data_IF_621436800844
#
_entry.id   IF_621436800844
#
_cell.length_a   1.000
_cell.length_b   1.000
_cell.length_c   1.000
_cell.angle_alpha   90.00
_cell.angle_beta   90.00
_cell.angle_gamma   90.00
#
_symmetry.space_group_name_H-M   'P 1'
#
loop_
_entity.id
_entity.type
_entity.pdbx_description
1 polymer ?
#
# COMPACT_ATOMS: atom_id res chain seq x y z
N UNK A 1 73.15 -10.23 -33.07
CA UNK A 1 71.73 -11.08 -32.57
C UNK A 1 71.64 -11.13 -31.20
N UNK A 2 72.29 -11.25 -29.69
CA UNK A 2 71.70 -10.89 -28.37
C UNK A 2 70.78 -10.17 -28.32
N UNK A 3 70.55 -8.88 -28.67
CA UNK A 3 69.51 -7.22 -28.55
C UNK A 3 68.11 -8.26 -28.76
N UNK A 4 67.67 -9.25 -29.48
CA UNK A 4 66.31 -9.86 -29.83
C UNK A 4 65.83 -11.24 -29.01
N UNK A 5 66.85 -11.17 -28.11
CA UNK A 5 66.57 -12.55 -27.24
C UNK A 5 65.82 -11.88 -25.45
N UNK A 6 67.14 -10.69 -25.31
CA UNK A 6 66.63 -10.41 -24.02
C UNK A 6 65.04 -9.89 -24.13
N UNK A 7 64.47 -8.93 -24.75
CA UNK A 7 63.25 -8.38 -25.18
C UNK A 7 62.09 -9.19 -25.56
N UNK A 8 62.28 -10.87 -25.76
CA UNK A 8 60.80 -11.08 -25.35
C UNK A 8 61.04 -12.52 -24.15
N UNK A 9 62.04 -12.32 -23.27
CA UNK A 9 61.88 -12.97 -21.87
C UNK A 9 61.47 -11.70 -21.00
N UNK A 10 61.27 -10.56 -21.49
CA UNK A 10 60.43 -9.48 -20.60
C UNK A 10 59.18 -9.28 -20.86
N UNK A 11 58.75 -9.74 -22.16
CA UNK A 11 57.76 -9.27 -22.89
C UNK A 11 56.68 -11.16 -21.93
N UNK A 12 57.22 -12.14 -22.37
CA UNK A 12 57.13 -13.56 -22.09
C UNK A 12 57.04 -13.31 -19.77
N UNK A 13 57.43 -12.56 -19.62
CA UNK A 13 57.28 -12.36 -17.94
C UNK A 13 56.41 -11.71 -17.88
N UNK A 14 55.79 -10.31 -18.53
CA UNK A 14 55.30 -9.48 -18.45
C UNK A 14 53.56 -10.15 -18.89
N UNK A 15 53.69 -10.59 -20.04
CA UNK A 15 52.18 -12.11 -20.13
C UNK A 15 52.18 -13.19 -19.07
N UNK A 16 52.79 -13.45 -18.55
CA UNK A 16 52.76 -14.28 -17.52
C UNK A 16 52.41 -13.73 -16.36
N UNK A 17 52.86 -12.35 -15.87
CA UNK A 17 51.99 -11.74 -14.92
C UNK A 17 50.96 -11.35 -15.14
N UNK A 18 49.87 -10.82 -16.49
CA UNK A 18 48.99 -10.37 -16.54
C UNK A 18 48.10 -11.52 -16.63
N UNK A 19 48.27 -12.64 -16.91
CA UNK A 19 47.38 -14.02 -16.57
C UNK A 19 47.22 -14.42 -15.67
N UNK A 20 48.74 -14.58 -14.46
CA UNK A 20 48.38 -14.48 -13.32
C UNK A 20 47.82 -13.75 -12.15
N UNK A 21 47.74 -12.35 -12.90
CA UNK A 21 46.66 -11.51 -12.25
C UNK A 21 45.07 -11.55 -13.01
N UNK A 22 44.92 -11.61 -14.01
CA UNK A 22 44.05 -12.43 -14.54
C UNK A 22 43.14 -13.51 -14.21
N UNK A 23 43.68 -14.71 -13.44
CA UNK A 23 43.46 -15.92 -12.70
C UNK A 23 43.01 -15.64 -11.49
N UNK A 24 44.08 -14.43 -10.52
CA UNK A 24 43.53 -13.82 -9.22
C UNK A 24 42.14 -13.40 -9.21
N UNK A 25 41.93 -12.00 -10.22
CA UNK A 25 40.89 -11.36 -10.12
C UNK A 25 39.72 -12.65 -10.47
N UNK A 26 40.18 -13.46 -11.28
CA UNK A 26 38.88 -14.12 -11.11
C UNK A 26 38.78 -15.40 -10.23
N UNK A 27 39.05 -15.79 -9.98
CA UNK A 27 39.48 -16.37 -8.08
C UNK A 27 38.67 -15.86 -7.36
N UNK A 28 38.93 -14.23 -7.26
CA UNK A 28 38.42 -13.86 -6.23
C UNK A 28 36.77 -13.21 -6.51
N UNK A 29 35.84 -13.23 -8.01
CA UNK A 29 35.59 -13.02 -8.69
C UNK A 29 34.47 -14.84 -8.27
N UNK A 30 34.92 -15.65 -8.17
CA UNK A 30 34.22 -17.28 -8.11
C UNK A 30 34.40 -17.19 -6.62
N UNK A 31 35.67 -16.63 -5.82
CA UNK A 31 35.14 -16.76 -4.21
C UNK A 31 33.84 -15.78 -3.93
N UNK A 32 33.82 -14.86 -4.53
CA UNK A 32 33.09 -13.59 -4.25
C UNK A 32 31.70 -14.14 -4.41
N UNK A 33 31.12 -15.31 -5.63
CA UNK A 33 30.12 -15.84 -6.31
C UNK A 33 30.27 -16.91 -5.72
N UNK A 34 30.38 -17.58 -4.53
CA UNK A 34 30.68 -18.81 -3.50
C UNK A 34 30.49 -18.64 -2.66
N UNK A 35 30.90 -17.22 -2.33
CA UNK A 35 30.30 -16.95 -0.93
C UNK A 35 29.21 -15.86 -1.09
N UNK A 36 29.03 -15.43 -1.61
CA UNK A 36 27.82 -14.16 -1.86
C UNK A 36 26.65 -14.75 -3.20
N UNK A 37 27.30 -15.15 -3.91
CA UNK A 37 26.61 -15.39 -4.85
C UNK A 37 25.26 -16.12 -4.80
N UNK A 38 23.85 -15.61 -5.40
CA UNK A 38 22.78 -16.54 -4.88
C UNK A 38 22.98 -17.94 -5.24
N UNK A 39 22.73 -18.85 -4.05
CA UNK A 39 22.34 -19.68 -4.16
C UNK A 39 21.15 -20.24 -4.90
N UNK A 40 21.97 -20.76 -6.04
CA UNK A 40 21.18 -21.28 -7.07
C UNK A 40 21.84 -22.20 -7.95
N UNK A 41 22.51 -23.37 -7.55
CA UNK A 41 22.78 -24.81 -8.03
C UNK A 41 22.50 -25.55 -7.14
N UNK A 42 21.23 -26.42 -7.03
CA UNK A 42 20.98 -27.22 -5.90
C UNK A 42 18.99 -27.01 -5.91
N UNK A 43 18.71 -28.31 -6.92
CA UNK A 43 17.51 -28.92 -6.31
C UNK A 43 16.82 -29.30 -5.42
N UNK A 44 15.73 -29.05 -4.61
CA UNK A 44 14.97 -29.98 -3.42
C UNK A 44 14.68 -29.46 -2.35
N UNK A 45 13.87 -29.17 -2.12
CA UNK A 45 13.01 -29.35 -0.80
C UNK A 45 13.17 -28.51 0.44
N UNK A 46 13.96 -27.35 0.40
CA UNK A 46 14.21 -25.93 1.46
C UNK A 46 13.46 -25.09 0.61
N UNK A 47 13.25 -24.81 -0.28
CA UNK A 47 12.79 -23.31 -0.86
C UNK A 47 11.64 -23.86 -0.99
N UNK A 48 10.65 -23.99 0.01
CA UNK A 48 9.08 -23.73 -0.05
C UNK A 48 8.62 -22.71 0.19
N UNK A 49 9.12 -21.82 -0.86
CA UNK A 49 7.97 -20.23 -1.63
C UNK A 49 6.77 -20.83 -2.48
N UNK A 50 5.44 -20.01 -1.73
CA UNK A 50 4.29 -20.84 -2.72
C UNK A 50 4.53 -20.60 -4.10
N UNK A 51 3.80 -21.39 -4.38
CA UNK A 51 3.63 -21.55 -6.11
C UNK A 51 3.39 -20.49 -6.78
N UNK A 52 3.87 -19.94 -7.47
CA UNK A 52 3.36 -18.68 -8.08
C UNK A 52 2.33 -18.92 -9.79
N UNK A 53 1.30 -18.70 -9.52
CA UNK A 53 0.87 -18.86 -10.96
C UNK A 53 1.17 -18.20 -12.13
N UNK A 54 1.36 -18.81 -13.10
CA UNK A 54 1.60 -18.56 -14.46
C UNK A 54 0.70 -17.94 -15.38
N UNK A 55 0.70 -16.93 -15.61
CA UNK A 55 0.00 -15.91 -16.51
C UNK A 55 1.00 -15.14 -17.22
N UNK A 56 -0.03 -14.79 -18.85
CA UNK A 56 0.71 -14.00 -19.36
C UNK A 56 -0.19 -12.88 -19.88
N UNK A 57 0.54 -11.77 -19.86
CA UNK A 57 -0.48 -10.71 -19.59
C UNK A 57 0.46 -9.76 -21.22
N UNK A 58 -1.04 -9.80 -21.51
CA UNK A 58 -1.07 -9.41 -23.28
C UNK A 58 -1.69 -7.54 -23.67
N UNK A 59 -2.36 -7.61 -22.90
CA UNK A 59 -3.31 -6.01 -23.15
C UNK A 59 -2.71 -5.09 -21.98
N UNK A 60 -2.75 -3.83 -22.68
CA UNK A 60 -2.09 -2.62 -22.15
C UNK A 60 -3.36 -1.82 -21.27
N UNK A 61 -3.52 -1.57 -20.62
CA UNK A 61 -4.93 -0.82 -20.17
C UNK A 61 -4.91 0.29 -20.18
N UNK A 62 -5.51 0.76 -21.16
CA UNK A 62 -5.91 2.11 -21.68
C UNK A 62 -6.53 2.92 -20.68
N UNK A 63 -6.21 4.40 -19.91
CA UNK A 63 -6.91 5.49 -19.45
C UNK A 63 -8.55 5.38 -20.08
N UNK A 64 -9.48 4.90 -19.20
CA UNK A 64 -10.53 5.62 -19.30
C UNK A 64 -11.38 6.74 -19.51
N UNK A 65 -11.55 7.25 -20.38
CA UNK A 65 -12.47 9.01 -20.46
C UNK A 65 -13.27 8.95 -19.35
N UNK A 66 -13.03 10.00 -18.16
CA UNK A 66 -14.34 9.62 -16.92
C UNK A 66 -15.43 9.74 -17.69
N UNK A 67 -16.50 9.45 -17.46
CA UNK A 67 -18.27 9.16 -17.19
C UNK A 67 -18.51 11.02 -17.44
N UNK A 68 -18.62 11.86 -18.04
CA UNK A 68 -18.77 13.22 -17.70
C UNK A 68 -20.04 13.80 -16.85
N UNK A 69 -19.62 13.45 -15.21
CA UNK A 69 -20.64 13.31 -14.32
C UNK A 69 -20.23 13.59 -12.95
N UNK A 70 -18.83 13.62 -12.92
CA UNK A 70 -18.10 14.70 -11.75
C UNK A 70 -18.37 16.20 -12.67
N UNK A 71 -19.40 16.72 -11.75
CA UNK A 71 -19.68 18.25 -12.21
C UNK A 71 -18.34 18.75 -11.72
N UNK A 72 -17.46 19.16 -11.84
CA UNK A 72 -16.27 20.22 -11.30
C UNK A 72 -17.12 20.69 -10.29
N UNK A 73 -17.03 21.16 -9.49
CA UNK A 73 -17.10 21.70 -8.50
C UNK A 73 -16.94 23.77 -9.34
N UNK A 74 -17.83 24.30 -9.35
CA UNK A 74 -17.78 25.78 -10.15
C UNK A 74 -16.98 26.71 -9.14
N UNK A 75 -15.54 26.54 -9.69
CA UNK A 75 -14.79 27.92 -8.37
C UNK A 75 -16.17 28.91 -8.48
N UNK A 76 -16.66 29.72 -7.34
CA UNK A 76 -16.93 30.43 -7.18
C UNK A 76 -16.09 31.88 -7.88
N UNK A 77 -16.44 32.57 -8.57
CA UNK A 77 -15.80 33.95 -8.72
C UNK A 77 -15.65 34.73 -7.72
N UNK A 78 -14.39 35.16 -7.12
CA UNK A 78 -14.64 36.13 -6.00
C UNK A 78 -15.18 37.19 -6.75
N UNK A 79 -16.80 37.83 -5.68
CA UNK A 79 -17.46 38.99 -5.41
C UNK A 79 -16.24 40.07 -5.30
N UNK A 80 -15.94 40.70 -5.91
CA UNK A 80 -15.57 42.32 -5.97
C UNK A 80 -16.49 42.71 -4.97
N UNK A 81 -15.46 43.19 -4.07
CA UNK A 81 -16.37 44.37 -2.77
C UNK A 81 -15.46 45.73 -3.16
N UNK A 82 -16.91 46.09 -3.89
CA UNK A 82 -16.93 47.97 -4.07
C UNK A 82 -16.56 48.35 -2.14
N UNK A 83 -15.54 48.99 -1.81
CA UNK A 83 -15.10 49.19 -1.29
C UNK A 83 -15.83 50.86 -1.34
N UNK A 84 -16.99 50.97 -0.30
CA UNK A 84 -17.17 52.85 -0.14
C UNK A 84 -15.64 53.76 -0.19
N UNK A 85 -15.71 54.61 -0.75
CA UNK A 85 -14.76 55.75 -0.45
C UNK A 85 -14.94 56.76 0.83
N UNK A 86 -14.07 56.98 1.79
CA UNK A 86 -14.62 57.72 2.75
C UNK A 86 -14.05 59.17 1.89
N UNK A 87 -14.87 60.55 2.33
CA UNK A 87 -14.64 62.02 1.83
C UNK A 87 -13.77 62.11 2.58
N UNK A 88 -12.95 63.87 2.89
CA UNK A 88 -11.70 64.36 2.86
C UNK A 88 -12.00 64.95 4.22
N UNK A 89 -10.99 65.33 5.30
CA UNK A 89 -10.91 66.22 6.06
C UNK A 89 -9.41 66.52 6.17
N UNK A 90 -9.23 68.00 6.17
CA UNK A 90 -8.11 68.69 5.59
C UNK A 90 -6.82 68.68 6.80
N UNK A 91 -5.31 68.48 6.22
CA UNK A 91 -3.95 68.68 6.58
C UNK A 91 -3.92 69.64 7.92
N UNK A 92 -3.09 69.49 8.97
CA UNK A 92 -2.24 70.62 9.62
C UNK A 92 -1.00 69.28 9.98
N UNK A 93 0.20 70.44 10.03
CA UNK A 93 1.65 70.10 10.13
C UNK A 93 2.16 69.02 11.40
N UNK A 94 3.02 68.66 11.12
CA UNK A 94 4.27 68.02 12.27
C UNK A 94 4.94 69.09 13.33
N UNK A 95 6.05 68.91 14.23
CA UNK A 95 6.50 67.90 14.25
C UNK A 95 6.77 67.92 16.22
N UNK A 96 7.32 66.66 17.15
CA UNK A 96 7.89 66.83 18.31
C UNK A 96 7.93 65.53 18.92
N UNK A 97 8.82 64.35 19.27
CA UNK A 97 9.63 64.43 20.42
C UNK A 97 9.35 64.39 21.47
N UNK A 98 10.56 62.96 22.31
CA UNK A 98 10.71 62.60 23.52
C UNK A 98 10.31 61.54 24.17
N UNK A 99 11.12 60.27 24.09
CA UNK A 99 11.48 59.33 25.10
C UNK A 99 10.31 59.11 26.51
N UNK A 100 10.23 57.34 26.57
CA UNK A 100 10.79 56.92 28.15
C UNK A 100 10.44 55.33 27.86
N UNK A 101 11.79 54.62 28.00
CA UNK A 101 11.98 53.55 28.65
C UNK A 101 11.55 53.61 29.94
N UNK A 102 11.74 52.60 31.10
CA UNK A 102 12.11 51.46 30.69
C UNK A 102 11.53 50.09 31.73
N UNK A 103 12.12 48.42 31.38
CA UNK A 103 12.34 47.44 32.20
C UNK A 103 10.95 47.34 32.96
N UNK A 104 10.97 45.58 32.58
CA UNK A 104 11.63 44.24 33.30
C UNK A 104 11.68 43.99 34.14
N UNK A 105 11.64 43.00 34.96
CA UNK A 105 11.23 41.21 34.33
C UNK A 105 10.86 39.98 35.31
N UNK A 106 10.65 38.61 34.88
CA UNK A 106 11.56 37.51 35.68
C UNK A 106 10.40 36.50 35.46
N UNK A 107 10.91 34.97 35.09
CA UNK A 107 10.88 33.93 36.30
C UNK A 107 11.58 33.91 37.35
N UNK A 108 11.13 32.56 37.43
CA UNK A 108 11.53 31.28 37.62
C UNK A 108 11.10 30.05 38.01
N UNK A 109 10.88 28.67 37.52
CA UNK A 109 11.18 27.49 37.60
C UNK A 109 12.10 26.83 38.82
N UNK A 110 12.43 26.12 39.66
CA UNK A 110 11.98 24.42 39.81
C UNK A 110 11.54 23.51 40.77
N UNK A 111 11.67 22.38 40.11
CA UNK A 111 10.63 21.03 41.15
C UNK A 111 11.65 20.36 42.04
N UNK A 112 11.00 19.65 43.31
CA UNK A 112 11.02 18.29 42.85
C UNK A 112 10.23 17.40 43.22
N UNK A 113 10.11 15.89 42.55
CA UNK A 113 9.80 14.61 42.74
C UNK A 113 9.03 13.83 43.89
N UNK A 114 8.71 13.58 43.94
CA UNK A 114 8.38 11.63 44.24
C UNK A 114 6.84 11.03 44.67
N UNK A 115 7.23 9.85 43.78
CA UNK A 115 6.69 8.43 44.19
C UNK A 115 5.17 7.86 44.78
N UNK A 116 4.74 7.40 44.06
CA UNK A 116 3.71 6.16 44.89
C UNK A 116 2.56 5.10 43.45
N UNK A 117 2.80 4.01 43.69
CA UNK A 117 2.33 3.12 42.88
C UNK A 117 0.32 2.83 42.67
N UNK A 118 0.00 1.61 42.17
CA UNK A 118 -1.07 1.94 41.09
C UNK A 118 -1.93 0.97 41.89
N UNK A 119 -3.59 1.51 41.71
CA UNK A 119 -4.53 0.68 41.92
C UNK A 119 -5.47 0.10 40.73
N UNK A 120 -5.58 -1.03 40.55
CA UNK A 120 -6.31 -1.69 39.45
C UNK A 120 -8.01 -1.32 38.92
N UNK A 121 -8.23 -0.97 38.18
CA UNK A 121 -9.80 -1.03 37.69
C UNK A 121 -10.02 -2.11 37.73
N UNK A 122 -11.29 -2.36 38.57
CA UNK A 122 -12.34 -3.29 38.17
C UNK A 122 -13.05 -3.52 36.96
N UNK A 123 -13.32 -5.04 36.56
CA UNK A 123 -14.04 -5.44 35.81
C UNK A 123 -15.72 -5.23 36.39
N UNK A 124 -16.48 -4.47 35.47
CA UNK A 124 -17.87 -4.04 35.20
C UNK A 124 -18.02 -4.59 33.99
N UNK A 125 -19.06 -5.90 34.15
CA UNK A 125 -20.24 -6.46 32.79
C UNK A 125 -21.20 -6.04 32.98
N UNK A 126 -21.89 -5.72 31.75
CA UNK A 126 -23.25 -5.22 31.59
C UNK A 126 -23.97 -6.51 31.12
N UNK A 127 -24.86 -6.40 32.19
CA UNK A 127 -26.15 -7.06 32.24
C UNK A 127 -27.02 -7.11 30.82
N UNK A 128 -27.37 -8.28 30.41
CA UNK A 128 -28.16 -8.80 29.17
C UNK A 128 -29.52 -8.02 30.18
N UNK A 129 -30.69 -7.17 29.53
CA UNK A 129 -32.17 -7.04 30.07
C UNK A 129 -33.07 -7.50 28.73
N UNK A 130 -33.99 -8.20 29.15
CA UNK A 130 -34.87 -8.99 28.71
C UNK A 130 -36.31 -7.96 28.43
N UNK A 131 -36.82 -8.19 26.99
CA UNK A 131 -38.28 -7.57 27.64
C UNK A 131 -39.18 -8.37 27.15
N UNK A 132 -40.41 -8.17 27.96
CA UNK A 132 -41.43 -9.38 27.99
C UNK A 132 -42.31 -9.67 26.63
N UNK A 133 -43.05 -10.41 26.72
CA UNK A 133 -44.01 -10.99 25.86
C UNK A 133 -45.43 -10.13 25.79
N UNK A 134 -45.94 -9.36 25.01
CA UNK A 134 -47.02 -9.24 25.09
C UNK A 134 -47.80 -10.06 23.94
N UNK A 135 -49.12 -11.00 24.39
CA UNK A 135 -49.94 -11.74 24.10
C UNK A 135 -51.38 -11.19 23.91
N UNK A 136 -52.20 -11.68 22.61
CA UNK A 136 -53.62 -11.00 22.65
C UNK A 136 -53.99 -10.10 22.09
N UNK A 137 -55.24 -10.11 21.18
CA UNK A 137 -56.11 -10.81 20.38
C UNK A 137 -56.46 -9.77 19.10
N UNK A 138 -57.04 -10.92 18.49
CA UNK A 138 -58.24 -10.65 17.30
C UNK A 138 -58.34 -11.03 16.38
N UNK A 139 -59.22 -12.34 15.99
CA UNK A 139 -60.10 -12.17 14.73
C UNK A 139 -59.41 -13.08 13.48
N UNK A 140 -59.88 -14.21 12.76
CA UNK A 140 -60.15 -14.68 11.56
C UNK A 140 -60.69 -13.93 10.47
N UNK A 141 -59.89 -12.74 9.72
CA UNK A 141 -60.55 -12.18 8.35
C UNK A 141 -60.11 -13.07 7.53
N UNK A 142 -60.73 -13.93 6.70
CA UNK A 142 -60.99 -14.32 5.87
C UNK A 142 -60.38 -13.38 4.45
N UNK A 143 -59.49 -12.90 3.54
CA UNK A 143 -59.07 -11.99 2.92
C UNK A 143 -59.13 -13.55 1.46
N UNK A 144 -59.51 -12.62 0.46
CA UNK A 144 -59.83 -13.48 -0.68
C UNK A 144 -58.31 -13.57 -1.65
N UNK A 145 -58.23 -14.33 -2.80
CA UNK A 145 -56.62 -14.13 -3.44
C UNK A 145 -56.88 -12.92 -4.50
N UNK A 146 -55.90 -12.07 -4.04
CA UNK A 146 -55.79 -11.21 -4.86
C UNK A 146 -54.51 -11.76 -6.11
N UNK A 147 -54.85 -11.57 -7.32
CA UNK A 147 -54.19 -11.80 -8.66
C UNK A 147 -52.95 -11.43 -8.15
N UNK A 148 -51.83 -12.67 -8.12
CA UNK A 148 -50.31 -12.15 -7.93
C UNK A 148 -50.03 -11.62 -9.59
N UNK A 149 -49.56 -9.96 -9.11
CA UNK A 149 -48.97 -9.47 -10.30
C UNK A 149 -47.37 -10.11 -10.32
N UNK A 150 -47.54 -11.02 -11.59
CA UNK A 150 -46.25 -11.37 -11.76
C UNK A 150 -44.90 -9.80 -12.00
N UNK A 151 -44.76 -9.89 -10.42
CA UNK A 151 -43.15 -8.40 -11.11
C UNK A 151 -42.74 -9.06 -12.00
N UNK A 152 -42.58 -8.38 -13.35
CA UNK A 152 -41.10 -8.62 -14.48
C UNK A 152 -39.70 -8.27 -13.49
N UNK A 153 -39.19 -9.47 -13.31
CA UNK A 153 -38.10 -9.55 -12.42
C UNK A 153 -36.94 -8.60 -13.27
N UNK A 154 -36.54 -7.53 -12.34
CA UNK A 154 -35.92 -6.52 -12.99
C UNK A 154 -34.62 -7.36 -13.38
N UNK A 155 -34.14 -7.21 -14.82
CA UNK A 155 -32.57 -7.62 -14.71
C UNK A 155 -31.59 -7.50 -13.93
N UNK A 156 -31.12 -9.01 -13.56
CA UNK A 156 -30.68 -8.77 -12.34
C UNK A 156 -28.91 -8.10 -12.86
N UNK A 157 -28.38 -7.28 -11.95
CA UNK A 157 -27.38 -6.58 -12.07
C UNK A 157 -26.27 -7.84 -12.66
N UNK A 158 -25.59 -7.19 -13.97
CA UNK A 158 -24.31 -8.06 -13.92
C UNK A 158 -23.57 -8.26 -13.19
N UNK A 159 -23.58 -9.50 -12.78
CA UNK A 159 -23.01 -10.21 -11.47
C UNK A 159 -21.20 -9.71 -11.53
N UNK A 160 -20.23 -8.73 -10.48
CA UNK A 160 -20.04 -8.30 -10.74
C UNK A 160 -18.71 -9.26 -10.73
N UNK A 161 -17.78 -9.02 -11.76
CA UNK A 161 -16.73 -9.55 -12.48
C UNK A 161 -15.31 -9.00 -11.85
N UNK A 162 -14.43 -10.10 -10.91
CA UNK A 162 -13.00 -9.52 -10.84
C UNK A 162 -12.07 -9.20 -12.30
N UNK A 163 -11.59 -8.41 -11.86
CA UNK A 163 -10.38 -7.85 -13.18
C UNK A 163 -9.79 -9.06 -13.24
N UNK A 164 -9.22 -8.99 -14.53
CA UNK A 164 -8.58 -9.94 -15.28
C UNK A 164 -7.13 -9.42 -14.18
N UNK A 165 -6.29 -10.78 -14.30
CA UNK A 165 -4.77 -10.64 -13.91
C UNK A 165 -4.06 -9.52 -14.07
N UNK A 166 -3.68 -8.59 -13.27
CA UNK A 166 -3.56 -7.48 -13.62
C UNK A 166 -1.80 -7.05 -13.04
N UNK A 167 -0.77 -6.88 -13.74
CA UNK A 167 0.12 -6.21 -13.43
C UNK A 167 0.55 -4.87 -13.83
N UNK A 168 1.23 -4.43 -12.66
CA UNK A 168 1.83 -2.63 -12.25
C UNK A 168 3.33 -2.78 -11.80
N UNK A 169 3.64 -2.02 -12.47
CA UNK A 169 5.28 -1.95 -12.47
C UNK A 169 5.28 -0.27 -11.97
N UNK A 170 6.30 0.22 -11.09
CA UNK A 170 6.59 1.55 -10.13
C UNK A 170 7.70 1.63 -10.24
N UNK A 171 8.02 2.93 -10.10
CA UNK A 171 9.37 3.32 -9.78
C UNK A 171 9.33 3.51 -8.45
N UNK A 172 10.49 2.98 -7.55
CA UNK A 172 10.70 3.72 -6.22
C UNK A 172 11.29 4.53 -6.01
N UNK A 173 11.07 5.66 -5.08
CA UNK A 173 11.64 6.40 -4.72
C UNK A 173 11.84 6.79 -2.94
N UNK A 174 12.38 7.05 -2.28
CA UNK A 174 12.40 7.38 -1.12
C UNK A 174 13.67 7.51 -0.17
N UNK A 175 13.18 7.44 1.12
CA UNK A 175 14.14 7.81 1.81
C UNK A 175 14.46 7.15 3.55
N UNK A 176 15.74 6.26 3.13
CA UNK A 176 16.03 5.64 4.64
C UNK A 176 17.51 5.46 4.88
N UNK A 177 17.76 6.52 5.36
CA UNK A 177 19.00 7.13 5.98
C UNK A 177 19.99 7.96 4.82
N UNK A 178 18.99 8.25 4.10
CA UNK A 178 19.58 8.88 2.70
C UNK A 178 18.66 8.54 1.39
N UNK A 179 18.43 9.25 0.40
CA UNK A 179 17.48 9.17 -0.30
C UNK A 179 18.17 7.99 -1.11
N UNK A 180 17.33 7.22 -1.44
CA UNK A 180 16.82 5.64 -2.22
C UNK A 180 16.31 5.84 -3.60
N UNK A 181 16.56 4.62 -4.44
CA UNK A 181 15.81 4.70 -5.78
C UNK A 181 15.83 2.85 -5.93
N UNK A 182 15.08 2.31 -6.78
CA UNK A 182 14.77 1.73 -7.09
C UNK A 182 13.69 1.21 -7.91
N UNK A 183 12.67 0.16 -8.02
CA UNK A 183 11.70 -0.59 -8.47
C UNK A 183 10.84 -1.00 -7.63
N UNK A 184 9.53 -1.32 -8.22
CA UNK A 184 8.94 -2.77 -7.83
C UNK A 184 7.58 -2.66 -8.47
N UNK A 185 7.17 -3.89 -8.24
CA UNK A 185 5.64 -4.82 -9.00
C UNK A 185 5.07 -5.29 -8.15
N UNK A 186 3.93 -4.77 -8.50
CA UNK A 186 2.73 -5.85 -7.86
C UNK A 186 2.05 -6.38 -8.98
N UNK A 187 1.68 -7.94 -8.73
CA UNK A 187 1.18 -8.45 -9.54
C UNK A 187 -0.43 -9.03 -8.85
N UNK A 188 -1.41 -8.59 -9.30
CA UNK A 188 -2.74 -9.50 -8.91
C UNK A 188 -3.09 -10.89 -9.70
N UNK A 189 -3.02 -11.85 -9.20
CA UNK A 189 -3.06 -13.36 -9.94
C UNK A 189 -4.41 -13.78 -10.06
N UNK A 190 -5.09 -14.27 -10.38
CA UNK A 190 -6.63 -14.97 -10.25
C UNK A 190 -6.46 -16.75 -10.94
N UNK A 191 -6.79 -17.57 -10.44
CA UNK A 191 -7.44 -18.93 -11.40
C UNK A 191 -8.75 -19.49 -10.34
N UNK A 192 -9.80 -19.55 -11.59
CA UNK A 192 -10.97 -19.48 -10.93
C UNK A 192 -11.41 -18.66 -9.07
N UNK A 193 -11.69 -19.48 -8.02
CA UNK A 193 -12.27 -18.54 -7.17
C UNK A 193 -10.88 -18.52 -6.31
N UNK A 194 -9.25 -18.79 -6.57
CA UNK A 194 -8.19 -18.49 -5.78
C UNK A 194 -7.79 -17.18 -6.56
N UNK A 195 -6.92 -16.71 -5.45
CA UNK A 195 -5.63 -15.35 -6.06
C UNK A 195 -4.48 -15.68 -5.65
N UNK A 196 -3.63 -14.85 -5.99
CA UNK A 196 -2.59 -14.52 -5.63
C UNK A 196 -1.97 -13.04 -5.57
N UNK A 197 -1.61 -12.53 -4.78
CA UNK A 197 -0.88 -10.77 -4.92
C UNK A 197 0.60 -10.97 -4.47
N UNK A 198 1.57 -10.67 -5.71
CA UNK A 198 2.89 -10.70 -5.17
C UNK A 198 3.49 -9.17 -5.36
N UNK A 199 3.90 -8.60 -4.24
CA UNK A 199 5.04 -7.39 -4.69
C UNK A 199 6.27 -8.05 -4.53
N UNK A 200 7.02 -7.47 -5.70
CA UNK A 200 8.72 -7.60 -5.62
C UNK A 200 9.00 -5.79 -5.56
N UNK A 201 9.66 -5.90 -4.14
CA UNK A 201 10.39 -4.28 -4.51
C UNK A 201 11.89 -4.49 -3.91
N UNK A 202 12.68 -3.27 -5.00
CA UNK A 202 14.28 -3.32 -4.92
C UNK A 202 14.69 -1.98 -4.65
N UNK A 203 15.69 -1.93 -4.36
CA UNK A 203 16.49 -0.56 -3.81
C UNK A 203 17.69 -0.85 -4.36
N UNK A 204 18.16 0.01 -5.13
CA UNK A 204 18.93 0.21 -5.56
C UNK A 204 19.33 -0.09 -7.44
N UNK A 205 20.36 -0.34 -7.71
CA UNK A 205 20.63 -1.01 -9.12
C UNK A 205 19.88 -2.45 -9.20
N UNK A 206 19.41 -2.28 -11.02
CA UNK A 206 18.40 -3.93 -11.20
C UNK A 206 19.38 -5.12 -10.89
N UNK A 207 20.72 -4.17 -11.38
CA UNK A 207 21.34 -5.62 -11.61
C UNK A 207 22.42 -6.26 -10.29
N UNK A 208 22.15 -5.61 -9.40
CA UNK A 208 22.75 -5.87 -7.99
C UNK A 208 22.20 -4.68 -6.99
N UNK A 209 20.60 -5.19 -6.02
CA UNK A 209 19.55 -4.19 -5.52
C UNK A 209 20.78 -4.47 -4.22
N UNK A 210 20.56 -3.37 -3.31
CA UNK A 210 21.19 -3.24 -1.84
C UNK A 210 19.85 -3.76 -0.99
N UNK A 211 18.77 -4.34 -1.09
CA UNK A 211 17.54 -4.63 -0.72
C UNK A 211 16.64 -4.98 -1.86
N UNK A 212 16.32 -6.23 -1.21
CA UNK A 212 14.67 -6.57 -1.64
C UNK A 212 14.08 -6.87 -1.25
N UNK A 213 12.49 -6.95 -1.31
CA UNK A 213 11.55 -7.02 -0.29
C UNK A 213 10.65 -7.95 -1.20
N UNK A 214 10.14 -9.32 -0.92
CA UNK A 214 9.08 -9.96 -1.74
C UNK A 214 7.80 -10.16 -0.82
N UNK A 215 6.61 -9.50 -1.03
CA UNK A 215 5.28 -10.01 -0.38
C UNK A 215 4.45 -11.27 -0.95
N UNK A 216 3.94 -11.68 -0.52
CA UNK A 216 2.98 -12.39 -1.46
C UNK A 216 1.87 -13.08 -0.49
N UNK A 217 0.53 -12.43 -0.58
CA UNK A 217 -1.07 -13.11 -0.36
C UNK A 217 -1.75 -14.23 -0.98
N UNK A 218 -2.27 -14.95 -0.55
CA UNK A 218 -2.63 -15.77 -1.44
C UNK A 218 -4.25 -16.14 -0.41
N UNK A 219 -5.16 -16.14 -0.85
CA UNK A 219 -6.93 -17.23 -0.24
C UNK A 219 -7.86 -17.56 -1.57
N UNK A 220 -8.72 -16.89 -1.12
CA UNK A 220 -10.08 -17.46 -2.15
C UNK A 220 -10.37 -15.72 -2.43
N UNK A 221 -11.42 -15.99 -3.20
CA UNK A 221 -12.38 -14.25 -3.56
C UNK A 221 -13.64 -15.31 -3.33
N UNK A 222 -14.72 -14.29 -2.58
CA UNK A 222 -15.65 -14.39 -2.04
C UNK A 222 -16.39 -13.40 -2.46
N UNK A 223 -18.02 -13.21 -2.54
CA UNK A 223 -18.92 -12.44 -3.01
C UNK A 223 -18.69 -10.80 -1.87
N UNK A 224 -17.95 -11.24 -0.55
CA UNK A 224 -17.34 -10.16 -0.07
C UNK A 224 -16.30 -9.62 -0.23
N UNK A 225 -15.56 -10.05 -0.95
CA UNK A 225 -14.02 -9.63 -1.21
C UNK A 225 -13.01 -10.58 -1.28
N UNK A 226 -11.98 -10.26 -1.12
CA UNK A 226 -10.70 -11.44 -0.90
C UNK A 226 -10.98 -12.00 0.55
N UNK A 227 -10.94 -12.99 0.28
CA UNK A 227 -10.47 -14.05 1.95
C UNK A 227 -8.78 -14.42 2.46
N UNK A 228 -8.34 -13.46 2.72
CA UNK A 228 -6.83 -13.94 2.53
C UNK A 228 -6.28 -15.73 3.65
N UNK A 229 -6.13 -16.25 3.51
CA UNK A 229 -5.27 -17.63 3.87
C UNK A 229 -3.79 -17.65 4.11
N UNK A 230 -3.09 -16.93 3.46
CA UNK A 230 -1.45 -17.11 3.92
C UNK A 230 -0.69 -16.01 3.32
N UNK A 231 -0.08 -15.13 4.43
CA UNK A 231 0.87 -14.33 3.56
C UNK A 231 2.09 -14.31 4.19
N UNK A 232 2.95 -14.08 2.86
CA UNK A 232 4.37 -14.34 3.13
C UNK A 232 4.86 -13.01 3.29
N UNK A 233 6.23 -12.59 3.82
CA UNK A 233 7.62 -11.47 3.78
C UNK A 233 8.22 -12.10 3.89
N UNK A 234 9.84 -12.11 3.01
CA UNK A 234 10.89 -12.01 2.37
C UNK A 234 11.94 -10.52 2.19
N UNK A 235 12.72 -10.18 3.54
CA UNK A 235 13.56 -8.92 3.11
C UNK A 235 14.67 -9.33 2.93
N UNK A 236 15.26 -9.12 1.67
CA UNK A 236 16.88 -9.25 1.38
C UNK A 236 17.54 -7.99 1.99
N UNK A 237 18.93 -7.68 2.63
CA UNK A 237 19.55 -6.83 2.73
C UNK A 237 21.29 -7.42 2.54
N UNK A 238 21.32 -6.82 1.40
CA UNK A 238 23.14 -6.75 1.56
C UNK A 238 23.72 -6.98 2.85
N UNK A 239 24.72 -8.00 3.06
CA UNK A 239 25.48 -8.43 4.10
C UNK A 239 24.93 -8.67 5.28
N UNK A 240 23.48 -8.69 5.22
CA UNK A 240 22.44 -9.38 6.43
C UNK A 240 21.89 -10.46 6.06
N UNK A 241 21.45 -11.40 7.22
CA UNK A 241 20.21 -12.64 6.76
C UNK A 241 19.02 -12.14 6.50
N UNK A 242 18.46 -12.74 5.50
CA UNK A 242 17.03 -12.76 5.06
C UNK A 242 16.54 -12.14 6.11
N UNK A 243 15.36 -11.93 6.35
CA UNK A 243 14.07 -11.82 6.83
C UNK A 243 12.95 -11.99 6.59
N UNK A 244 12.41 -12.99 7.23
CA UNK A 244 11.00 -13.76 6.73
C UNK A 244 9.69 -13.78 7.51
N UNK A 245 9.10 -13.44 7.06
CA UNK A 245 7.95 -13.17 8.47
C UNK A 245 6.58 -14.10 7.45
N UNK A 246 5.66 -15.15 8.47
CA UNK A 246 4.37 -15.72 7.89
C UNK A 246 3.40 -15.67 8.48
N UNK A 247 2.16 -15.16 8.37
CA UNK A 247 0.98 -15.12 8.68
C UNK A 247 -0.09 -16.23 8.28
N UNK A 248 -0.35 -17.13 8.68
CA UNK A 248 -1.88 -18.09 8.59
C UNK A 248 -2.99 -17.48 8.89
N UNK A 249 -4.08 -17.31 8.20
CA UNK A 249 -5.23 -16.90 8.06
C UNK A 249 -6.31 -17.85 7.94
N UNK A 250 -6.38 -18.63 8.80
CA UNK A 250 -7.87 -19.88 9.11
C UNK A 250 -9.23 -19.33 9.33
N UNK A 251 -10.03 -19.87 9.63
CA UNK A 251 -11.36 -20.15 9.02
C UNK A 251 -11.75 -19.14 10.28
N UNK A 252 -11.42 -18.79 11.32
CA UNK A 252 -11.97 -18.00 13.06
C UNK A 252 -10.55 -18.08 13.34
N UNK A 253 -9.51 -17.58 12.93
CA UNK A 253 -7.99 -17.23 13.85
C UNK A 253 -7.12 -17.47 13.00
N UNK A 254 -6.20 -16.42 13.13
CA UNK A 254 -4.37 -15.99 12.36
C UNK A 254 -3.36 -16.52 12.93
N UNK A 255 -2.81 -17.13 13.03
CA UNK A 255 -1.27 -17.54 13.55
C UNK A 255 -0.33 -16.31 13.11
N UNK A 256 0.19 -15.87 14.19
CA UNK A 256 1.64 -14.65 13.64
C UNK A 256 2.16 -15.47 13.76
N UNK A 257 3.69 -14.81 13.51
CA UNK A 257 5.02 -15.34 13.05
C UNK A 257 5.24 -15.56 14.87
N UNK A 258 5.46 -14.91 15.78
CA UNK A 258 5.57 -15.54 16.91
C UNK A 258 4.78 -16.25 17.58
N UNK A 259 4.06 -17.33 16.84
CA UNK A 259 3.30 -18.28 17.69
C UNK A 259 2.15 -18.02 17.94
N UNK A 260 1.89 -16.94 18.25
CA UNK A 260 0.47 -16.71 18.89
C UNK A 260 -1.04 -16.73 17.87
N UNK A 261 -1.70 -16.49 18.60
CA UNK A 261 -2.82 -16.66 17.74
C UNK A 261 -4.07 -16.40 18.11
N UNK A 262 -4.68 -15.49 17.57
CA UNK A 262 -5.50 -14.41 17.92
C UNK A 262 -6.69 -14.88 16.49
N UNK A 263 -7.98 -14.16 17.11
CA UNK A 263 -9.59 -14.46 16.53
C UNK A 263 -9.14 -13.82 14.85
N UNK A 264 -9.96 -14.33 14.17
CA UNK A 264 -10.21 -13.63 12.66
C UNK A 264 -11.07 -12.63 12.45
N UNK A 265 -10.80 -11.41 12.59
CA UNK A 265 -12.33 -10.60 12.39
C UNK A 265 -12.98 -11.28 10.59
N UNK A 266 -14.30 -10.63 10.25
CA UNK A 266 -14.40 -10.18 9.54
C UNK A 266 -13.44 -9.67 8.28
N UNK A 267 -13.66 -9.90 7.23
CA UNK A 267 -13.11 -8.84 6.02
C UNK A 267 -12.22 -8.83 6.42
N UNK A 268 -10.53 -9.05 7.43
CA UNK A 268 -9.41 -9.39 7.53
C UNK A 268 -8.06 -9.27 5.98
N UNK A 269 -7.70 -8.84 5.53
CA UNK A 269 -6.70 -8.78 4.68
C UNK A 269 -5.17 -8.77 5.71
N UNK A 270 -4.73 -8.54 4.54
CA UNK A 270 -3.07 -8.18 4.56
C UNK A 270 -2.45 -7.39 4.43
N UNK A 271 -1.03 -7.13 4.44
CA UNK A 271 -0.14 -5.99 3.87
C UNK A 271 -0.42 -5.72 2.56
N UNK A 272 -0.14 -6.91 1.73
CA UNK A 272 -0.49 -6.67 -0.11
C UNK A 272 -2.32 -6.33 -0.51
N UNK A 273 -2.84 -7.51 0.36
CA UNK A 273 -4.44 -7.96 -0.41
C UNK A 273 -5.36 -6.46 -0.14
N UNK A 274 -5.08 -6.02 0.96
CA UNK A 274 -5.62 -4.72 0.86
C UNK A 274 -5.55 -3.85 0.19
N UNK A 275 -4.52 -3.46 -0.93
CA UNK A 275 -4.58 -2.81 -2.30
C UNK A 275 -5.72 -3.15 -3.22
N UNK A 276 -5.89 -4.57 -3.12
CA UNK A 276 -6.66 -5.13 -4.31
C UNK A 276 -8.25 -5.49 -3.66
N UNK A 277 -7.88 -5.46 -2.31
CA UNK A 277 -9.62 -5.37 -2.13
C UNK A 277 -10.03 -4.21 -2.09
N UNK A 278 -9.22 -2.83 -1.40
CA UNK A 278 -9.80 -1.60 -1.86
C UNK A 278 -10.09 -1.36 -3.21
N UNK A 279 -9.45 -1.22 -4.20
CA UNK A 279 -10.02 -1.43 -5.78
C UNK A 279 -10.87 -2.18 -6.18
N UNK A 280 -11.42 -3.72 -5.27
CA UNK A 280 -12.44 -4.12 -6.02
C UNK A 280 -14.05 -2.93 -5.11
N UNK A 281 -13.44 -2.84 -4.24
CA UNK A 281 -14.54 -1.76 -3.50
C UNK A 281 -14.81 -0.49 -3.90
N UNK A 282 -13.96 -0.12 -3.70
CA UNK A 282 -14.42 1.03 -5.16
C UNK A 282 -14.82 1.06 -6.52
N UNK A 283 -15.04 -0.40 -7.07
CA UNK A 283 -15.28 -0.93 -8.14
C UNK A 283 -16.69 -0.93 -7.99
N UNK A 284 -17.19 -1.48 -6.74
CA UNK A 284 -18.47 -2.02 -6.72
C UNK A 284 -19.66 -0.77 -5.74
N UNK A 285 -18.69 0.13 -5.21
CA UNK A 285 -19.04 1.09 -4.61
C UNK A 285 -18.53 2.09 -4.86
N UNK A 286 -18.51 2.96 -5.65
CA UNK A 286 -17.98 4.63 -6.84
C UNK A 286 -18.18 5.62 -5.55
N UNK A 287 -19.23 5.54 -4.53
CA UNK A 287 -19.66 6.88 -3.91
C UNK A 287 -18.68 6.99 -2.65
N UNK A 288 -17.59 5.56 -2.66
CA UNK A 288 -16.81 5.65 -1.55
C UNK A 288 -16.16 6.83 -1.89
N UNK A 289 -15.20 6.68 -3.28
CA UNK A 289 -14.54 7.70 -3.56
C UNK A 289 -14.53 9.22 -3.31
N UNK A 290 -15.67 9.55 -2.36
CA UNK A 290 -15.70 10.75 -1.99
C UNK A 290 -15.77 11.16 -0.92
N UNK A 291 -14.95 12.63 -0.73
CA UNK A 291 -14.14 13.20 0.22
C UNK A 291 -14.70 13.20 1.44
N UNK A 292 -14.20 12.88 2.51
CA UNK A 292 -15.07 12.56 3.63
C UNK A 292 -15.07 11.16 4.17
N UNK A 293 -15.18 9.92 3.42
CA UNK A 293 -15.86 9.02 3.69
C UNK A 293 -14.67 7.69 4.27
N UNK A 294 -14.97 6.75 4.65
CA UNK A 294 -13.79 5.89 5.50
C UNK A 294 -14.31 4.46 5.13
N UNK A 295 -12.97 3.74 4.98
CA UNK A 295 -13.08 2.54 5.15
C UNK A 295 -12.76 1.94 6.40
N UNK A 296 -13.15 1.17 7.01
CA UNK A 296 -12.70 0.11 7.87
C UNK A 296 -12.28 -1.31 7.39
N UNK A 297 -11.17 -1.79 7.96
CA UNK A 297 -10.72 -2.86 7.48
C UNK A 297 -9.64 -3.46 8.66
N UNK A 298 -10.06 -4.61 9.36
CA UNK A 298 -8.98 -5.53 9.65
C UNK A 298 -8.11 -5.47 9.03
N UNK A 299 -6.69 -5.17 9.37
CA UNK A 299 -5.51 -5.99 9.10
C UNK A 299 -4.57 -6.73 9.85
N UNK A 300 -4.07 -8.11 8.68
CA UNK A 300 -3.12 -9.16 9.64
C UNK A 300 -1.61 -8.17 9.26
N UNK A 301 -1.30 -8.14 10.65
CA UNK A 301 0.27 -7.75 10.58
C UNK A 301 1.35 -8.57 11.62
N UNK A 302 2.30 -8.41 11.04
CA UNK A 302 3.26 -9.31 11.79
C UNK A 302 3.55 -9.56 12.99
N UNK A 303 3.05 -8.58 13.93
CA UNK A 303 2.83 -8.49 15.91
C UNK A 303 1.54 -8.43 15.77
N UNK A 304 0.30 -7.94 15.37
CA UNK A 304 -0.72 -7.94 15.70
C UNK A 304 -1.86 -8.20 14.37
N UNK A 305 -3.57 -8.45 14.49
CA UNK A 305 -4.61 -7.91 14.17
C UNK A 305 -5.37 -7.08 15.15
N UNK A 306 -5.57 -5.73 13.69
CA UNK A 306 -6.48 -4.65 14.26
C UNK A 306 -7.10 -4.62 13.47
N UNK A 307 -7.88 -3.46 14.18
CA UNK A 307 -9.19 -2.42 13.03
C UNK A 307 -7.89 -1.27 12.43
N UNK A 308 -8.08 -1.35 11.06
CA UNK A 308 -7.92 0.21 10.56
C UNK A 308 -8.79 0.93 9.27
N UNK A 309 -8.47 2.20 9.96
CA UNK A 309 -9.43 2.78 9.30
C UNK A 309 -8.73 3.73 8.15
N UNK A 310 -9.53 3.65 6.88
CA UNK A 310 -8.52 4.86 5.78
C UNK A 310 -9.61 5.75 5.55
N UNK A 311 -9.03 7.21 5.32
CA UNK A 311 -10.18 8.10 4.76
C UNK A 311 -9.77 8.30 3.43
N UNK A 312 -10.72 9.23 2.96
CA UNK A 312 -10.32 9.35 1.57
C UNK A 312 -10.64 10.67 1.28
N UNK A 313 -9.51 11.31 1.31
CA UNK A 313 -8.87 12.62 1.13
C UNK A 313 -9.79 13.36 0.27
N UNK A 314 -9.21 13.21 -1.02
CA UNK A 314 -9.38 13.49 -2.34
C UNK A 314 -8.94 13.37 -3.58
N UNK A 315 -9.39 14.10 -4.81
CA UNK A 315 -8.61 14.16 -5.95
C UNK A 315 -7.36 14.99 -6.11
N UNK A 316 -6.73 14.11 -7.11
CA UNK A 316 -5.04 14.69 -6.76
C UNK A 316 -4.72 14.57 -8.66
N UNK A 317 -3.81 15.64 -9.45
CA UNK A 317 -3.31 15.58 -10.63
C UNK A 317 -1.92 14.98 -9.95
N UNK A 318 -1.89 13.58 -10.39
CA UNK A 318 -0.40 12.69 -10.34
C UNK A 318 0.44 13.11 -11.75
N UNK A 319 1.52 13.50 -11.99
CA UNK A 319 3.03 13.29 -12.53
C UNK A 319 3.63 11.86 -12.81
N UNK A 320 3.22 10.94 -13.51
CA UNK A 320 4.25 9.86 -13.23
C UNK A 320 4.98 9.76 -14.59
N UNK A 321 5.62 8.87 -14.58
CA UNK A 321 6.10 7.98 -15.84
C UNK A 321 4.93 7.03 -16.94
N UNK A 322 4.47 6.54 -16.82
CA UNK A 322 3.03 6.44 -17.25
C UNK A 322 2.29 7.78 -17.47
N UNK A 323 2.49 8.63 -17.52
CA UNK A 323 1.74 9.82 -17.97
C UNK A 323 0.44 10.79 -17.00
N UNK A 324 0.32 11.57 -17.10
CA UNK A 324 -0.85 12.74 -16.24
C UNK A 324 -1.96 11.70 -15.73
N UNK A 325 -2.25 11.58 -14.62
CA UNK A 325 -3.53 10.64 -14.30
C UNK A 325 -3.97 11.41 -12.58
N UNK A 326 -5.77 11.68 -13.21
CA UNK A 326 -6.25 12.23 -11.77
C UNK A 326 -6.35 10.83 -11.08
N UNK A 327 -6.00 10.67 -9.69
CA UNK A 327 -6.20 10.51 -8.63
C UNK A 327 -6.85 10.44 -7.35
N UNK A 328 -7.82 9.84 -6.28
CA UNK A 328 -8.16 9.58 -5.42
C UNK A 328 -7.35 9.24 -4.32
N UNK A 329 -6.81 9.91 -3.72
CA UNK A 329 -5.96 9.76 -2.47
C UNK A 329 -6.27 9.20 -1.06
N UNK A 330 -6.13 8.03 -1.00
CA UNK A 330 -6.51 7.25 0.26
C UNK A 330 -5.65 6.62 1.24
N UNK A 331 -5.94 7.45 2.73
CA UNK A 331 -4.84 7.63 3.55
C UNK A 331 -4.99 6.85 5.20
N UNK A 332 -4.56 6.06 5.89
CA UNK A 332 -4.87 5.83 6.97
C UNK A 332 -5.06 7.12 7.87
N UNK A 333 -6.17 7.17 8.82
CA UNK A 333 -6.51 7.76 10.06
C UNK A 333 -5.60 8.25 10.82
N UNK A 334 -5.37 6.62 10.98
CA UNK A 334 -3.89 6.32 12.19
C UNK A 334 -2.21 7.48 12.16
N UNK A 335 -2.01 7.99 12.47
CA UNK A 335 -0.62 7.75 12.39
C UNK A 335 0.39 6.53 12.69
N UNK A 336 1.34 5.76 12.21
CA UNK A 336 2.42 5.09 12.54
C UNK A 336 2.92 4.92 13.79
N UNK A 337 2.29 4.21 14.35
CA UNK A 337 3.16 4.15 15.84
C UNK A 337 4.14 3.94 15.67
N UNK A 338 5.36 4.09 16.64
CA UNK A 338 7.08 3.69 16.24
C UNK A 338 7.18 2.35 16.61
N UNK A 339 7.89 2.19 15.01
CA UNK A 339 8.00 1.10 14.47
C UNK A 339 7.29 0.24 13.65
N UNK A 340 5.90 1.07 13.35
CA UNK A 340 5.13 0.43 12.42
C UNK A 340 5.31 1.13 11.07
N UNK A 341 4.76 0.36 9.74
CA UNK A 341 4.55 1.25 8.63
C UNK A 341 3.32 1.59 8.55
N UNK A 342 2.49 2.75 7.70
CA UNK A 342 1.34 3.56 7.71
C UNK A 342 1.63 3.03 6.03
N UNK A 343 0.64 2.48 4.79
CA UNK A 343 0.80 2.53 3.85
C UNK A 343 -0.46 3.51 3.65
N UNK A 344 -0.63 4.24 2.51
CA UNK A 344 -1.59 5.03 1.84
C UNK A 344 -1.47 5.26 0.15
N UNK A 345 -2.42 5.02 -0.69
CA UNK A 345 -2.55 5.05 -1.95
C UNK A 345 -3.03 6.04 -2.93
N UNK A 346 -2.62 6.27 -4.12
CA UNK A 346 -3.43 6.82 -4.69
C UNK A 346 -4.41 6.03 -5.75
N UNK A 347 -5.52 5.82 -5.95
CA UNK A 347 -6.60 5.02 -7.18
C UNK A 347 -6.80 5.85 -8.20
N UNK A 348 -6.87 5.58 -9.69
CA UNK A 348 -7.17 6.31 -10.56
C UNK A 348 -8.35 5.50 -11.21
N UNK A 349 -9.49 6.36 -10.99
CA UNK A 349 -11.01 5.69 -11.56
C UNK A 349 -10.34 5.22 -13.15
N UNK A 350 -9.77 5.84 -13.78
CA UNK A 350 -9.40 5.90 -15.38
C UNK A 350 -8.83 4.72 -15.50
N UNK A 351 -8.23 4.09 -14.58
CA UNK A 351 -7.35 2.77 -14.90
C UNK A 351 -7.94 1.72 -13.86
N UNK A 352 -9.30 1.88 -13.85
CA UNK A 352 -10.32 0.59 -12.98
C UNK A 352 -9.89 0.54 -11.71
N UNK A 353 -9.62 2.11 -11.26
CA UNK A 353 -9.52 2.33 -9.93
C UNK A 353 -8.05 1.55 -9.37
N UNK A 354 -7.13 1.06 -10.06
CA UNK A 354 -6.33 1.04 -9.20
C UNK A 354 -5.11 2.16 -8.72
N UNK A 355 -4.27 1.10 -7.98
CA UNK A 355 -3.27 2.08 -7.16
C UNK A 355 -2.07 2.41 -8.08
N UNK A 356 -2.23 3.62 -8.63
CA UNK A 356 -1.44 4.11 -9.26
C UNK A 356 -0.16 4.93 -8.49
N UNK A 357 -0.05 5.18 -7.16
CA UNK A 357 0.99 5.81 -6.14
C UNK A 357 0.39 4.42 -4.96
N UNK A 358 1.93 4.45 -4.65
CA UNK A 358 1.46 4.00 -3.34
C UNK A 358 2.29 4.63 -2.45
N UNK A 359 2.31 4.76 -1.28
CA UNK A 359 3.24 5.64 -0.28
C UNK A 359 3.49 5.08 1.08
N UNK A 360 4.96 4.43 1.53
CA UNK A 360 4.62 3.63 2.67
C UNK A 360 5.63 4.04 4.19
N UNK A 361 5.35 4.37 4.81
CA UNK A 361 6.36 5.39 5.81
C UNK A 361 5.88 4.85 6.78
N UNK A 362 7.26 4.53 7.52
CA UNK A 362 8.00 4.23 9.13
C UNK A 362 7.34 5.72 9.79
N UNK A 363 8.40 6.90 9.58
CA UNK A 363 8.75 7.85 10.15
C UNK A 363 8.74 9.26 8.46
N UNK A 364 9.08 10.00 9.19
CA UNK A 364 9.76 11.65 8.57
C UNK A 364 10.89 10.56 7.70
N UNK A 365 12.07 10.03 8.13
CA UNK A 365 13.57 10.02 7.30
C UNK A 365 12.99 8.39 7.14
N UNK A 366 12.04 7.46 6.90
CA UNK A 366 12.02 6.14 7.30
C UNK A 366 10.80 6.37 6.13
N UNK A 367 10.83 6.33 4.67
CA UNK A 367 9.38 6.30 3.91
C UNK A 367 10.18 5.76 2.07
N UNK A 368 9.49 5.29 1.31
CA UNK A 368 9.15 4.99 -0.12
C UNK A 368 7.87 5.33 -0.47
N UNK A 369 8.00 5.72 -1.79
CA UNK A 369 6.72 6.19 -2.79
C UNK A 369 6.85 5.14 -3.78
N UNK A 370 5.97 4.64 -4.22
CA UNK A 370 5.64 3.53 -5.77
C UNK A 370 5.09 4.51 -6.05
N UNK A 371 5.35 5.44 -7.42
CA UNK A 371 4.82 5.76 -8.72
C UNK A 371 4.40 4.85 -9.87
N UNK A 372 3.71 5.01 -10.71
CA UNK A 372 3.26 3.94 -11.44
C UNK A 372 4.18 4.77 -12.45
N UNK A 373 5.14 3.38 -12.82
CA UNK A 373 5.76 3.45 -14.46
C UNK A 373 5.92 3.64 -16.15
N UNK A 374 4.25 2.46 -15.54
CA UNK A 374 3.77 2.41 -17.23
C UNK A 374 2.70 2.01 -16.49
N UNK A 375 1.60 1.79 -17.83
CA UNK A 375 0.49 1.98 -17.79
C UNK A 375 0.22 0.52 -17.83
N UNK A 376 -0.83 0.12 -17.16
CA UNK A 376 -1.40 -1.19 -16.31
C UNK A 376 -1.17 -2.62 -17.29
N UNK A 377 -0.67 -3.31 -17.00
CA UNK A 377 -0.75 -5.30 -17.78
C UNK A 377 -2.02 -6.10 -18.01
N UNK A 378 -2.04 -6.08 -18.55
CA UNK A 378 -3.81 -7.07 -18.39
C UNK A 378 -3.14 -8.50 -18.79
N UNK A 379 -3.76 -9.83 -18.27
CA UNK A 379 -4.24 -10.78 -18.84
C UNK A 379 -5.39 -10.64 -19.56
N UNK A 380 -5.37 -11.99 -20.82
CA UNK A 380 -6.35 -12.30 -21.40
C UNK A 380 -7.86 -12.01 -20.63
N UNK A 381 -8.96 -11.52 -20.89
CA UNK A 381 -9.67 -12.25 -20.19
C UNK A 381 -10.09 -13.94 -20.45
N UNK A 382 -10.40 -14.44 -19.00
CA UNK A 382 -10.51 -15.74 -18.72
C UNK A 382 -11.59 -16.55 -19.53
N UNK A 383 -11.09 -17.13 -20.69
CA UNK A 383 -12.70 -17.16 -21.42
C UNK A 383 -13.51 -18.49 -20.74
N UNK A 384 -14.75 -18.11 -20.42
CA UNK A 384 -15.91 -18.88 -19.61
C UNK A 384 -15.40 -20.17 -20.57
N UNK A 385 -14.89 -21.56 -19.80
CA UNK A 385 -15.32 -22.77 -20.75
C UNK A 385 -16.79 -22.97 -20.90
N UNK A 386 -17.73 -23.15 -21.89
CA UNK A 386 -18.80 -23.19 -22.39
C UNK A 386 -19.91 -22.17 -22.20
N UNK A 387 -20.57 -21.73 -23.28
CA UNK A 387 -21.12 -20.80 -23.31
C UNK A 387 -22.26 -21.51 -24.40
#
# INVERSE_FOLDING_TARGET
MLLHRRGRHLKARRAGRLVALGAAVLGVHLWLVATYGPSRLGEGAADGGLARFEVAFVNELQPAVPPAGAARPATPEPRSLVRPAPAPAAAASAPAAAASAPASPAAPEPAPSLAGEPLAPAIVAPSIVALPPVAAFIGPVASAPTPVATAASAPAQPAFEWPPSTRLSYRLTGHARGPVEGQARVEWLRQGSRYQVVMEASVGPAFAPLMTRRETSEGEITPEGLSPRHYEMEMKVVLRPARRTRIEMGADTVRLPAGETLPRPAGLQDAVSQFVHMTWLFTLQPALLTPGHSIDMPLALPRRVEPWTYDVVGTETLYTEAGVLEAVHVRPRRPARPGDFTAEMWVAPSLQNLPVRIKVRQDSENWIDLALERLPQQAAPATRPGS
#
